data_IF_301703631471
#
_entry.id   IF_301703631471
#
_cell.length_a   1.000
_cell.length_b   1.000
_cell.length_c   1.000
_cell.angle_alpha   90.00
_cell.angle_beta   90.00
_cell.angle_gamma   90.00
#
_symmetry.space_group_name_H-M   'P 1'
#
loop_
_entity.id
_entity.type
_entity.pdbx_description
1 polymer ?
#
# COMPACT_ATOMS: atom_id res chain seq x y z
N UNK A 1 37.28 -0.44 14.10
CA UNK A 1 36.08 -1.17 13.63
C UNK A 1 35.06 -0.34 14.08
N UNK A 2 34.66 0.04 12.36
CA UNK A 2 33.35 1.05 12.32
C UNK A 2 32.24 -0.38 12.03
N UNK A 3 31.04 -0.22 13.13
CA UNK A 3 29.92 -1.05 13.27
C UNK A 3 28.78 0.21 12.45
N UNK A 4 29.32 -0.45 10.89
CA UNK A 4 28.11 0.37 10.42
C UNK A 4 26.87 -0.16 10.91
N UNK A 5 26.07 0.67 11.32
CA UNK A 5 24.38 -0.16 11.56
C UNK A 5 23.81 -0.29 9.96
N UNK A 6 23.35 -1.80 10.28
CA UNK A 6 22.09 -2.34 9.44
C UNK A 6 21.11 -1.41 8.60
N UNK A 7 21.62 -0.75 7.20
CA UNK A 7 20.95 -0.15 6.38
C UNK A 7 18.93 -0.30 6.16
N UNK A 8 18.99 -1.90 6.39
CA UNK A 8 18.05 -2.36 6.59
C UNK A 8 17.22 -3.24 7.15
N UNK A 9 16.15 -3.27 7.50
CA UNK A 9 15.83 -4.40 8.85
C UNK A 9 14.20 -5.10 8.05
N UNK A 10 14.04 -6.15 8.62
CA UNK A 10 13.06 -6.98 7.94
C UNK A 10 12.40 -7.53 9.45
N UNK A 11 10.45 -7.91 8.80
CA UNK A 11 10.07 -8.40 10.01
C UNK A 11 8.68 -8.85 9.03
N UNK A 12 7.90 -9.52 9.62
CA UNK A 12 6.58 -10.15 9.15
C UNK A 12 5.92 -9.14 9.83
N UNK A 13 4.45 -8.77 9.60
CA UNK A 13 3.25 -7.90 10.36
C UNK A 13 2.20 -8.74 9.82
N UNK A 14 1.04 -8.47 10.20
CA UNK A 14 0.26 -8.92 9.92
C UNK A 14 -1.15 -7.79 10.23
N UNK A 15 -1.94 -7.60 9.01
CA UNK A 15 -3.00 -6.87 8.87
C UNK A 15 -4.29 -7.12 8.66
N UNK A 16 -5.16 -6.80 9.29
CA UNK A 16 -6.14 -6.68 9.67
C UNK A 16 -7.27 -5.44 8.89
N UNK A 17 -7.94 -5.68 8.10
CA UNK A 17 -8.66 -4.16 7.55
C UNK A 17 -10.16 -5.16 7.28
N UNK A 18 -11.37 -4.10 8.25
CA UNK A 18 -12.60 -4.43 7.75
C UNK A 18 -13.01 -3.50 7.07
N UNK A 19 -13.66 -4.38 5.63
CA UNK A 19 -14.14 -3.60 4.57
C UNK A 19 -15.83 -4.11 5.44
N UNK A 20 -16.60 -3.00 5.53
CA UNK A 20 -17.96 -3.22 6.07
C UNK A 20 -19.07 -3.00 5.09
N UNK A 21 -18.63 -2.65 3.65
CA UNK A 21 -19.51 -2.08 2.61
C UNK A 21 -18.84 -3.02 1.10
N UNK A 22 -20.13 -3.62 0.30
CA UNK A 22 -19.48 -3.94 -0.82
C UNK A 22 -19.08 -2.79 -1.60
N UNK A 23 -17.84 -2.94 -2.44
CA UNK A 23 -17.60 -2.15 -4.09
C UNK A 23 -18.94 -1.18 -4.59
N UNK A 24 -19.73 -0.09 -4.32
CA UNK A 24 -20.42 0.23 -5.54
C UNK A 24 -20.43 -0.49 -6.84
N UNK A 25 -21.02 -0.07 -7.46
CA UNK A 25 -21.03 -0.63 -9.23
C UNK A 25 -20.68 0.07 -9.69
N UNK A 26 -19.55 -0.42 -10.30
CA UNK A 26 -18.66 0.22 -11.33
C UNK A 26 -17.45 1.14 -10.64
N UNK A 27 -17.18 0.28 -9.67
CA UNK A 27 -16.13 0.10 -8.63
C UNK A 27 -15.27 -1.15 -8.09
N UNK A 28 -14.08 -0.71 -7.51
CA UNK A 28 -13.35 -1.77 -7.53
C UNK A 28 -12.95 -1.19 -5.82
N UNK A 29 -12.20 -2.33 -5.08
CA UNK A 29 -11.14 -2.01 -3.94
C UNK A 29 -10.17 -2.68 -4.18
N UNK A 30 -8.60 -1.93 -4.22
CA UNK A 30 -7.51 -1.91 -4.39
C UNK A 30 -6.78 -2.09 -3.13
N UNK A 31 -6.18 -2.82 -2.62
CA UNK A 31 -5.68 -2.83 -1.07
C UNK A 31 -4.52 -2.52 -1.62
N UNK A 32 -4.05 -1.07 -1.04
CA UNK A 32 -2.61 -0.69 -1.46
C UNK A 32 -1.61 -0.58 -0.02
N UNK A 33 -0.74 -0.94 -0.97
CA UNK A 33 0.73 -0.72 -0.18
C UNK A 33 1.43 0.81 -0.29
N UNK A 34 1.24 2.03 0.61
CA UNK A 34 2.09 3.07 0.26
C UNK A 34 3.37 3.08 1.23
N UNK A 35 4.33 2.95 0.51
CA UNK A 35 5.73 3.05 1.30
C UNK A 35 6.20 5.37 0.92
N UNK A 36 6.36 5.50 1.94
CA UNK A 36 6.43 7.03 2.53
C UNK A 36 8.32 6.81 2.28
N UNK A 37 9.51 7.60 1.70
CA UNK A 37 10.67 7.61 2.26
C UNK A 37 11.12 6.68 1.00
N UNK A 38 11.30 6.71 0.34
CA UNK A 38 11.29 5.35 -0.41
C UNK A 38 12.42 6.11 -1.53
N UNK A 39 13.41 5.25 -1.50
CA UNK A 39 14.65 5.52 -2.51
C UNK A 39 15.87 6.06 -1.78
N UNK A 40 16.95 6.33 -2.44
CA UNK A 40 18.11 6.46 -1.78
C UNK A 40 17.98 7.80 -0.95
N UNK A 41 18.77 8.19 0.05
CA UNK A 41 19.09 9.59 0.62
C UNK A 41 18.84 10.86 -0.17
N UNK A 42 18.11 11.84 -0.17
CA UNK A 42 17.85 12.70 -1.19
C UNK A 42 17.25 12.64 -2.32
N UNK A 43 16.53 11.31 -2.60
CA UNK A 43 15.89 11.24 -3.71
C UNK A 43 14.89 10.04 -3.12
N UNK A 44 14.47 10.65 -2.01
CA UNK A 44 12.95 10.04 -1.56
C UNK A 44 11.60 10.21 -2.02
N UNK A 45 10.69 9.07 -2.52
CA UNK A 45 9.29 9.81 -2.67
C UNK A 45 8.49 8.41 -2.54
N UNK A 46 7.06 8.91 -2.31
CA UNK A 46 6.04 7.95 -2.19
C UNK A 46 5.78 7.27 -3.58
N UNK A 47 5.96 5.71 -3.37
CA UNK A 47 5.27 4.97 -3.81
C UNK A 47 3.93 4.17 -3.20
N UNK A 48 3.18 4.30 -4.43
CA UNK A 48 1.63 3.08 -4.09
C UNK A 48 2.04 1.63 -5.06
N UNK A 49 1.62 0.67 -4.48
CA UNK A 49 1.51 -0.48 -5.20
C UNK A 49 0.21 -1.24 -4.41
N UNK A 50 -0.67 -1.07 -5.66
CA UNK A 50 -1.91 -1.69 -5.50
C UNK A 50 -2.46 -3.42 -5.79
N UNK A 51 -2.73 -3.73 -5.37
CA UNK A 51 -2.91 -5.38 -5.65
C UNK A 51 -4.32 -5.42 -5.10
N UNK A 52 -4.84 -7.20 -5.06
CA UNK A 52 -5.67 -7.69 -4.97
C UNK A 52 -7.27 -6.67 -4.78
N UNK A 53 -7.70 -6.72 -6.20
CA UNK A 53 -8.55 -5.74 -6.74
C UNK A 53 -9.77 -6.79 -6.05
N UNK A 54 -10.85 -6.00 -5.69
CA UNK A 54 -12.32 -6.83 -5.15
C UNK A 54 -13.36 -5.96 -5.98
N UNK A 55 -13.76 -6.72 -7.03
CA UNK A 55 -15.14 -6.05 -7.58
C UNK A 55 -16.69 -6.18 -6.44
N UNK A 56 -17.52 -5.87 -6.72
CA UNK A 56 -18.96 -6.08 -6.00
C UNK A 56 -19.06 -7.25 -6.64
N UNK A 57 -19.63 -8.24 -5.34
CA UNK A 57 -20.07 -9.74 -5.24
C UNK A 57 -18.99 -10.50 -4.93
N UNK A 58 -17.31 -9.97 -4.89
CA UNK A 58 -16.28 -10.24 -3.87
C UNK A 58 -16.22 -9.98 -3.24
N UNK A 59 -16.69 -9.58 -2.13
CA UNK A 59 -16.16 -9.04 -1.14
C UNK A 59 -16.69 -9.98 -0.21
N UNK A 60 -15.67 -9.95 0.82
CA UNK A 60 -16.00 -10.35 2.10
C UNK A 60 -15.76 -9.41 3.21
N UNK A 61 -16.87 -9.72 4.24
CA UNK A 61 -16.79 -8.36 5.77
C UNK A 61 -15.65 -8.40 6.29
N UNK A 62 -14.88 -9.22 6.06
CA UNK A 62 -13.23 -9.11 7.24
C UNK A 62 -12.37 -9.42 5.62
N UNK A 63 -11.32 -8.62 5.83
CA UNK A 63 -9.95 -9.02 4.85
C UNK A 63 -8.82 -9.18 6.15
N UNK A 64 -8.16 -10.57 6.24
CA UNK A 64 -6.90 -10.74 6.93
C UNK A 64 -5.79 -10.73 5.56
N UNK A 65 -5.40 -9.91 5.51
CA UNK A 65 -3.94 -9.79 4.58
C UNK A 65 -2.23 -9.67 5.86
N UNK A 66 -1.61 -10.88 5.73
CA UNK A 66 -0.79 -11.20 5.88
C UNK A 66 0.70 -10.98 4.94
N UNK A 67 1.18 -9.91 5.09
CA UNK A 67 2.27 -9.47 4.62
C UNK A 67 3.83 -9.58 5.07
N UNK A 68 4.62 -10.75 4.61
CA UNK A 68 5.96 -10.85 4.77
C UNK A 68 6.80 -9.63 4.39
N UNK A 69 7.54 -8.87 5.17
CA UNK A 69 8.78 -7.96 4.68
C UNK A 69 9.92 -8.61 4.71
N UNK A 70 10.53 -9.13 3.98
CA UNK A 70 11.68 -9.87 3.69
C UNK A 70 12.65 -8.18 4.28
N UNK A 71 12.34 -7.70 3.64
CA UNK A 71 13.69 -6.20 3.95
C UNK A 71 12.83 -5.02 3.57
N UNK A 72 13.21 -3.33 4.18
CA UNK A 72 12.70 -2.60 4.30
C UNK A 72 13.63 -1.31 4.90
N UNK A 73 13.77 -0.47 4.02
CA UNK A 73 14.96 0.71 3.97
C UNK A 73 14.35 1.60 5.57
N UNK A 74 15.79 2.01 6.63
CA UNK A 74 15.43 2.36 7.62
C UNK A 74 14.63 3.99 7.20
N UNK A 75 13.81 4.51 8.17
CA UNK A 75 12.86 5.48 8.01
C UNK A 75 11.69 5.47 7.25
N UNK A 76 12.08 4.25 6.03
CA UNK A 76 10.58 4.57 5.74
C UNK A 76 9.24 4.27 6.70
N UNK A 77 8.45 4.87 6.11
CA UNK A 77 6.89 4.19 6.53
C UNK A 77 5.94 3.38 5.98
N UNK A 78 5.52 2.41 6.19
CA UNK A 78 4.51 2.00 5.50
C UNK A 78 3.20 1.83 6.04
N UNK A 79 2.43 2.33 4.92
CA UNK A 79 0.95 1.98 5.14
C UNK A 79 0.10 0.68 4.06
N UNK A 80 -1.20 0.10 5.02
CA UNK A 80 -1.67 -0.41 4.36
C UNK A 80 -3.37 0.15 4.12
N UNK A 81 -3.67 0.03 3.44
CA UNK A 81 -5.62 0.29 3.14
C UNK A 81 -5.97 -0.03 2.38
N UNK A 82 -7.41 0.47 2.04
CA UNK A 82 -8.46 -0.40 0.43
C UNK A 82 -8.40 1.03 -0.08
N UNK A 83 -7.81 1.24 -1.19
CA UNK A 83 -8.59 2.60 -2.26
C UNK A 83 -10.22 1.67 -2.46
N UNK A 84 -10.64 2.80 -2.68
CA UNK A 84 -12.19 2.85 -3.76
C UNK A 84 -12.04 3.13 -5.22
N UNK A 85 -11.94 2.58 -6.87
CA UNK A 85 -11.24 3.15 -7.52
C UNK A 85 -12.41 2.88 -8.35
N UNK A 86 -12.53 3.74 -9.26
CA UNK A 86 -13.48 3.77 -10.49
C UNK A 86 -13.54 3.62 -11.85
N UNK A 87 -13.91 2.49 -12.63
CA UNK A 87 -13.14 1.85 -14.33
C UNK A 87 -12.77 3.25 -14.44
N UNK A 88 -13.23 5.04 -14.81
CA UNK A 88 -12.32 5.98 -15.02
C UNK A 88 -10.61 6.19 -14.19
N UNK A 89 -10.55 5.91 -13.02
CA UNK A 89 -9.48 5.96 -11.99
C UNK A 89 -8.62 4.47 -12.18
N UNK A 90 -9.30 3.15 -12.73
CA UNK A 90 -8.54 2.55 -12.28
C UNK A 90 -7.97 2.24 -14.36
N UNK A 91 -8.29 2.64 -15.05
CA UNK A 91 -7.34 2.88 -16.36
C UNK A 91 -6.10 3.94 -15.89
N UNK A 92 -6.34 4.70 -15.23
CA UNK A 92 -5.29 5.77 -15.20
C UNK A 92 -4.45 5.29 -14.10
N UNK A 93 -4.92 4.18 -12.95
CA UNK A 93 -4.38 3.48 -12.00
C UNK A 93 -3.23 2.42 -12.93
N UNK A 94 -3.14 2.00 -13.91
CA UNK A 94 -3.12 0.94 -14.37
C UNK A 94 -1.73 1.37 -15.18
N UNK A 95 -2.62 2.29 -16.44
CA UNK A 95 -1.81 2.88 -16.97
C UNK A 95 -0.01 3.87 -16.49
N UNK A 96 -0.24 4.04 -15.16
CA UNK A 96 0.59 4.80 -14.33
C UNK A 96 1.62 3.73 -13.49
N UNK A 97 1.35 2.54 -13.45
CA UNK A 97 2.13 1.45 -12.76
C UNK A 97 3.27 0.93 -13.44
N UNK A 98 4.79 0.97 -13.09
CA UNK A 98 5.86 0.39 -12.91
C UNK A 98 6.14 -0.90 -12.14
N UNK A 99 6.80 -1.61 -12.80
CA UNK A 99 6.70 -2.59 -11.72
C UNK A 99 5.74 -2.75 -10.44
N UNK A 100 4.30 -3.09 -10.90
CA UNK A 100 3.37 -3.36 -10.05
C UNK A 100 3.07 -2.09 -8.93
N UNK A 101 3.91 -0.59 -9.07
CA UNK A 101 3.72 0.35 -8.32
C UNK A 101 3.24 1.75 -8.99
N UNK A 102 2.50 2.62 -8.19
CA UNK A 102 2.27 4.04 -9.08
C UNK A 102 3.12 4.98 -8.34
N UNK A 103 3.93 6.16 -8.94
CA UNK A 103 4.13 7.22 -8.10
C UNK A 103 3.34 7.91 -7.69
N UNK A 104 1.80 7.91 -8.61
CA UNK A 104 0.74 9.20 -8.10
C UNK A 104 -0.61 7.97 -8.41
N UNK A 105 -1.19 8.31 -7.41
CA UNK A 105 -2.61 7.98 -7.54
C UNK A 105 -3.68 8.78 -8.23
N UNK A 106 -4.35 8.12 -9.27
CA UNK A 106 -5.25 9.09 -9.83
C UNK A 106 -5.81 10.06 -8.90
N UNK A 107 -6.61 11.05 -9.30
CA UNK A 107 -7.10 12.34 -8.78
C UNK A 107 -8.47 11.50 -7.87
N UNK A 108 -8.70 12.09 -6.82
CA UNK A 108 -10.24 11.85 -6.36
C UNK A 108 -10.14 10.59 -5.65
N UNK A 109 -9.48 9.49 -5.44
CA UNK A 109 -9.29 8.20 -4.88
C UNK A 109 -9.67 8.19 -3.78
N UNK A 110 -10.42 7.51 -2.94
CA UNK A 110 -11.21 7.26 -1.82
C UNK A 110 -10.41 6.28 -1.38
N UNK A 111 -10.14 6.24 -0.17
CA UNK A 111 -9.63 5.28 1.29
C UNK A 111 -10.99 4.81 2.24
N UNK A 112 -11.10 3.72 1.68
CA UNK A 112 -12.34 3.03 2.49
C UNK A 112 -12.08 2.04 3.70
N UNK A 113 -11.26 2.25 4.27
CA UNK A 113 -10.37 1.29 5.32
C UNK A 113 -9.68 1.80 6.42
N UNK A 114 -9.73 1.75 7.08
CA UNK A 114 -8.91 2.04 8.30
C UNK A 114 -7.04 1.79 7.64
N UNK A 115 -6.07 2.74 8.03
CA UNK A 115 -4.79 2.85 7.71
C UNK A 115 -4.06 2.05 8.82
N UNK A 116 -2.87 0.91 8.81
CA UNK A 116 -2.58 0.55 9.85
C UNK A 116 -1.25 1.10 9.25
N UNK A 117 -0.08 1.63 9.68
CA UNK A 117 0.77 2.76 9.66
C UNK A 117 2.20 1.85 10.23
N UNK A 118 2.91 1.72 9.82
CA UNK A 118 4.57 0.97 10.40
C UNK A 118 5.33 1.76 9.74
N UNK A 119 6.33 2.28 11.13
CA UNK A 119 7.58 3.59 10.64
C UNK A 119 8.55 2.60 11.09
N UNK A 120 9.33 2.48 10.86
CA UNK A 120 11.05 1.86 10.90
C UNK A 120 12.28 2.68 11.47
N UNK A 121 12.53 3.17 12.27
CA UNK A 121 13.33 4.07 12.94
C UNK A 121 14.58 3.06 14.09
N UNK A 122 15.84 3.27 13.85
CA UNK A 122 16.95 3.01 14.52
C UNK A 122 16.77 4.08 16.42
N UNK A 123 16.80 2.83 17.14
CA UNK A 123 16.29 3.72 18.42
C UNK A 123 18.22 3.76 19.42
#
# INVERSE_FOLDING_TARGET
MWLSAPDKAGSTFQTTAKLNCPPPNGTKYYLVAQLDNFGDPGTEHTVYCPRDPIASGQEKRVYTTTRDIHESELHSKRALYYLKVTTDQEQELVANLQDDCAFELPAGVETVSNSVTVQRAWK
#
